data_IF_513856680104
#
_entry.id   IF_513856680104
#
_cell.length_a   1.000
_cell.length_b   1.000
_cell.length_c   1.000
_cell.angle_alpha   90.00
_cell.angle_beta   90.00
_cell.angle_gamma   90.00
#
_symmetry.space_group_name_H-M   'P 1'
#
loop_
_entity.id
_entity.type
_entity.pdbx_description
1 polymer ?
#
# COMPACT_ATOMS: atom_id res chain seq x y z
N UNK A 1 12.85 -8.48 11.99
CA UNK A 1 12.61 -7.37 10.18
C UNK A 1 13.78 -8.17 9.60
N UNK A 2 13.73 -8.06 8.11
CA UNK A 2 14.45 -8.32 7.11
C UNK A 2 15.01 -7.67 6.01
N UNK A 3 16.19 -7.39 5.79
CA UNK A 3 16.80 -6.61 4.53
C UNK A 3 17.19 -7.09 3.73
N UNK A 4 16.85 -6.95 2.08
CA UNK A 4 17.51 -7.25 0.86
C UNK A 4 18.20 -6.12 -0.04
N UNK A 5 19.49 -6.63 0.07
CA UNK A 5 20.71 -5.34 -0.68
C UNK A 5 20.94 -5.97 -1.44
N UNK A 6 21.36 -5.45 -2.63
CA UNK A 6 22.18 -5.48 -3.73
C UNK A 6 21.78 -3.93 -4.89
N UNK A 7 22.44 -4.06 -5.94
CA UNK A 7 23.16 -3.50 -6.80
C UNK A 7 21.72 -3.35 -7.51
N UNK A 8 21.79 -1.91 -8.20
CA UNK A 8 20.43 -1.55 -8.92
C UNK A 8 20.19 -2.54 -10.28
N UNK A 9 19.22 -2.89 -9.98
CA UNK A 9 18.87 -3.81 -11.37
C UNK A 9 18.84 -5.05 -10.71
N UNK A 10 19.39 -5.50 -10.07
CA UNK A 10 19.44 -7.51 -9.16
C UNK A 10 17.92 -8.09 -9.03
N UNK A 11 17.17 -7.43 -9.18
CA UNK A 11 15.62 -7.82 -9.18
C UNK A 11 14.90 -7.70 -7.88
N UNK A 12 15.69 -6.60 -6.96
CA UNK A 12 14.82 -6.32 -5.55
C UNK A 12 13.09 -5.99 -5.93
N UNK A 13 13.03 -5.02 -6.90
CA UNK A 13 11.40 -4.53 -7.72
C UNK A 13 10.67 -5.53 -7.99
N UNK A 14 11.66 -6.90 -8.09
CA UNK A 14 10.86 -7.39 -9.36
C UNK A 14 10.03 -8.84 -8.18
N UNK A 15 11.15 -8.85 -7.09
CA UNK A 15 10.67 -10.02 -5.84
C UNK A 15 9.76 -9.44 -5.36
N UNK A 16 9.40 -7.89 -4.97
CA UNK A 16 8.41 -7.41 -3.89
C UNK A 16 6.78 -7.89 -5.07
N UNK A 17 7.01 -7.69 -6.55
CA UNK A 17 6.18 -7.81 -7.32
C UNK A 17 5.64 -9.08 -7.49
N UNK A 18 6.53 -9.93 -7.31
CA UNK A 18 6.06 -11.57 -6.93
C UNK A 18 5.24 -11.81 -5.32
N UNK A 19 6.04 -11.11 -4.91
CA UNK A 19 5.12 -11.02 -3.51
C UNK A 19 4.12 -10.92 -3.67
N UNK A 20 3.23 -9.77 -4.25
CA UNK A 20 2.22 -9.24 -4.40
C UNK A 20 1.34 -10.08 -5.59
N UNK A 21 1.75 -10.73 -6.23
CA UNK A 21 1.25 -11.93 -7.42
C UNK A 21 0.84 -10.74 -7.98
N UNK A 22 1.63 -9.36 -8.40
CA UNK A 22 1.93 -8.67 -9.89
C UNK A 22 2.06 -9.49 -10.76
N UNK A 23 3.09 -10.66 -10.89
CA UNK A 23 3.73 -11.61 -11.69
C UNK A 23 3.21 -12.65 -11.23
N UNK A 24 3.37 -13.27 -11.88
CA UNK A 24 3.46 -14.95 -11.12
C UNK A 24 5.15 -15.22 -12.00
N UNK A 25 5.41 -16.23 -11.09
CA UNK A 25 6.54 -16.85 -10.84
C UNK A 25 6.70 -18.07 -11.94
N UNK A 26 7.85 -18.26 -13.11
CA UNK A 26 7.70 -19.30 -13.91
C UNK A 26 8.02 -20.77 -13.34
N UNK A 27 8.45 -20.49 -12.25
CA UNK A 27 9.35 -22.26 -11.85
C UNK A 27 9.33 -21.25 -10.10
N UNK A 28 9.14 -22.59 -8.89
CA UNK A 28 9.20 -22.38 -7.96
C UNK A 28 7.76 -22.07 -7.24
N UNK A 29 7.58 -21.22 -5.88
CA UNK A 29 5.96 -20.81 -4.90
C UNK A 29 6.81 -19.69 -4.20
N UNK A 30 6.18 -18.88 -4.27
CA UNK A 30 6.10 -18.10 -3.21
C UNK A 30 4.67 -18.34 -2.07
N UNK A 31 5.16 -18.10 -0.95
CA UNK A 31 3.86 -18.68 0.29
C UNK A 31 3.90 -17.83 1.25
N UNK A 32 2.55 -17.62 1.09
CA UNK A 32 2.25 -16.85 2.53
C UNK A 32 1.76 -17.63 3.73
N UNK A 33 1.93 -18.25 5.09
CA UNK A 33 1.61 -18.84 5.45
C UNK A 33 1.50 -20.33 5.34
N UNK A 34 2.55 -20.89 4.94
CA UNK A 34 2.31 -21.83 4.01
C UNK A 34 1.74 -22.55 3.12
N UNK A 35 0.91 -21.37 2.53
CA UNK A 35 -0.18 -21.36 1.25
C UNK A 35 0.65 -20.85 -0.11
N UNK A 36 0.29 -21.42 -0.84
CA UNK A 36 0.75 -20.41 -2.49
C UNK A 36 0.38 -19.01 -2.42
N UNK A 37 0.79 -17.98 -2.84
CA UNK A 37 0.14 -16.87 -3.32
C UNK A 37 -1.09 -17.25 -4.47
N UNK A 38 -0.76 -17.80 -5.27
CA UNK A 38 -1.66 -18.12 -6.43
C UNK A 38 -3.11 -18.80 -6.04
N UNK A 39 -2.65 -19.70 -5.06
CA UNK A 39 -4.28 -20.20 -4.33
C UNK A 39 -4.75 -19.35 -3.02
N UNK A 40 -4.55 -17.75 -2.72
CA UNK A 40 -4.89 -17.31 -2.11
C UNK A 40 -6.25 -15.76 -3.04
N UNK A 41 -7.09 -16.05 -2.88
CA UNK A 41 -7.95 -14.82 -3.46
C UNK A 41 -7.18 -13.50 -3.79
N UNK A 42 -7.00 -12.41 -4.40
CA UNK A 42 -6.15 -11.51 -5.22
C UNK A 42 -6.42 -10.36 -3.57
N UNK A 43 -8.06 -10.27 -3.55
CA UNK A 43 -8.58 -9.29 -2.62
C UNK A 43 -8.01 -10.02 -0.78
N UNK A 44 -7.98 -11.05 -1.13
CA UNK A 44 -7.64 -11.34 0.56
C UNK A 44 -5.93 -11.19 0.76
N UNK A 45 -4.95 -11.43 -0.34
CA UNK A 45 -3.67 -11.31 -0.77
C UNK A 45 -3.49 -9.55 -0.29
N UNK A 46 -4.45 -8.69 -1.09
CA UNK A 46 -4.08 -7.07 -0.93
C UNK A 46 -4.56 -6.76 0.62
N UNK A 47 -5.76 -7.25 1.35
CA UNK A 47 -5.69 -7.22 2.60
C UNK A 47 -4.51 -7.52 3.91
N UNK A 48 -3.21 -8.56 3.64
CA UNK A 48 -2.41 -9.03 4.31
C UNK A 48 -0.99 -8.52 4.41
N UNK A 49 -1.13 -8.06 2.83
CA UNK A 49 -0.01 -7.26 2.35
C UNK A 49 -0.01 -5.97 1.70
N UNK A 50 0.95 -5.03 2.21
CA UNK A 50 0.67 -3.66 1.92
C UNK A 50 2.87 -3.87 1.12
N UNK A 51 2.63 -2.59 -0.04
CA UNK A 51 3.44 -1.89 -0.47
C UNK A 51 3.19 -1.12 -0.24
N UNK A 52 4.64 0.00 0.05
CA UNK A 52 5.03 1.26 -0.20
C UNK A 52 6.28 1.45 -1.37
N UNK A 53 5.86 1.88 -2.76
CA UNK A 53 6.50 1.67 -3.66
C UNK A 53 7.83 2.94 -3.24
N UNK A 54 8.84 3.03 -4.27
CA UNK A 54 9.66 4.10 -4.23
C UNK A 54 8.95 5.40 -4.75
N UNK A 55 7.99 5.34 -5.73
CA UNK A 55 7.86 6.39 -6.23
C UNK A 55 6.20 6.05 -6.28
N UNK A 56 5.42 6.71 -5.13
CA UNK A 56 4.06 6.15 -5.05
C UNK A 56 2.99 6.71 -6.16
N UNK A 57 1.72 6.15 -6.21
CA UNK A 57 0.71 6.81 -7.50
C UNK A 57 -0.33 7.57 -6.36
N UNK A 58 -0.28 8.38 -6.57
CA UNK A 58 -1.42 9.22 -5.81
C UNK A 58 -2.63 9.55 -7.16
N UNK A 59 -3.97 9.11 -6.75
CA UNK A 59 -5.00 9.61 -7.41
C UNK A 59 -5.59 11.07 -7.34
N UNK A 60 -6.28 11.07 -7.97
CA UNK A 60 -7.07 12.64 -8.57
C UNK A 60 -7.61 12.56 -7.13
N UNK A 61 -7.90 13.49 -6.46
CA UNK A 61 -8.93 13.37 -5.47
C UNK A 61 -7.62 14.92 -3.88
N UNK A 62 -8.54 14.35 -2.81
CA UNK A 62 -8.19 14.85 -1.49
C UNK A 62 -6.86 13.74 -1.25
N UNK A 63 -5.74 14.47 -0.22
CA UNK A 63 -5.05 13.63 0.24
C UNK A 63 -5.93 12.48 1.47
N UNK A 64 -6.91 12.66 1.85
CA UNK A 64 -7.84 12.27 2.55
C UNK A 64 -8.21 11.17 1.73
N UNK A 65 -9.07 10.96 0.33
CA UNK A 65 -9.34 10.42 -0.30
C UNK A 65 -8.16 9.55 -0.58
N UNK A 66 -6.88 9.64 -1.04
CA UNK A 66 -6.15 9.16 -0.98
C UNK A 66 -5.96 7.69 0.19
N UNK A 67 -6.02 7.97 1.54
CA UNK A 67 -5.88 7.09 2.35
C UNK A 67 -7.08 6.54 2.50
N UNK A 68 -8.20 7.10 2.24
CA UNK A 68 -9.49 6.21 1.95
C UNK A 68 -9.13 5.40 1.30
N UNK A 69 -8.62 5.47 0.08
CA UNK A 69 -8.61 4.42 -0.67
C UNK A 69 -7.84 3.31 -0.45
N UNK A 70 -6.78 3.38 0.33
CA UNK A 70 -6.58 1.98 1.27
C UNK A 70 -7.54 1.08 1.91
N UNK A 71 -8.53 1.54 2.42
CA UNK A 71 -9.25 1.18 2.82
C UNK A 71 -10.55 0.26 2.24
N UNK A 72 -10.53 -0.77 2.54
CA UNK A 72 -11.50 -1.88 1.97
C UNK A 72 -13.48 -1.36 1.69
N UNK A 73 -14.49 -1.63 0.77
CA UNK A 73 -15.05 -0.83 0.95
C UNK A 73 -16.25 -1.74 1.98
N UNK A 74 -15.99 -2.62 1.98
CA UNK A 74 -17.01 -3.51 3.31
C UNK A 74 -16.22 -3.51 4.49
N UNK A 75 -15.54 -1.96 4.65
CA UNK A 75 -14.65 -2.40 5.96
C UNK A 75 -15.41 -1.66 7.00
N UNK A 76 -15.74 -1.82 7.99
CA UNK A 76 -16.69 -0.81 8.69
C UNK A 76 -15.79 0.02 9.40
N UNK A 77 -14.49 -0.07 9.27
CA UNK A 77 -13.45 0.44 9.40
C UNK A 77 -12.80 1.57 8.11
N UNK A 78 -14.21 2.25 7.11
CA UNK A 78 -14.21 3.43 6.50
C UNK A 78 -14.44 4.26 7.33
N UNK A 79 -14.80 4.26 8.32
CA UNK A 79 -15.32 5.49 8.79
C UNK A 79 -13.97 6.95 9.22
N UNK A 80 -14.87 8.14 9.09
CA UNK A 80 -13.59 9.09 9.02
C UNK A 80 -12.44 8.98 10.14
N UNK A 81 -12.86 8.47 11.51
CA UNK A 81 -11.95 8.48 12.19
C UNK A 81 -10.47 7.34 11.87
N UNK A 82 -11.10 6.48 11.53
CA UNK A 82 -9.84 5.72 10.62
C UNK A 82 -8.58 5.95 9.77
N UNK A 83 -9.61 6.78 9.19
CA UNK A 83 -8.81 7.74 8.09
C UNK A 83 -7.45 8.50 8.71
N UNK A 84 -8.25 9.73 9.83
CA UNK A 84 -7.46 9.95 10.83
C UNK A 84 -6.74 9.48 11.60
N UNK A 85 -6.88 8.76 11.89
CA UNK A 85 -5.77 7.69 12.89
C UNK A 85 -4.94 7.69 11.96
N UNK A 86 -4.98 6.92 10.61
CA UNK A 86 -4.06 6.71 9.50
C UNK A 86 -3.48 7.47 9.24
N UNK A 87 -3.81 8.67 8.94
CA UNK A 87 -2.89 10.26 8.66
C UNK A 87 -2.15 10.56 10.01
N UNK A 88 -2.35 10.76 11.13
CA UNK A 88 -1.94 10.29 12.56
C UNK A 88 -0.90 9.75 12.44
N UNK A 89 -0.64 8.82 12.30
CA UNK A 89 0.30 7.52 12.40
C UNK A 89 1.16 7.57 11.27
N UNK A 90 0.69 8.07 10.27
CA UNK A 90 1.89 8.65 9.39
C UNK A 90 1.94 9.63 9.33
N UNK A 91 2.15 10.37 10.56
CA UNK A 91 2.44 11.92 10.44
C UNK A 91 2.12 12.64 9.25
N UNK A 92 0.99 12.42 8.78
CA UNK A 92 0.53 13.30 7.69
C UNK A 92 -0.41 15.05 8.84
N UNK A 93 -0.41 14.52 9.72
CA UNK A 93 -1.08 15.69 10.82
C UNK A 93 -0.10 17.24 10.09
N UNK A 94 1.25 16.92 10.33
CA UNK A 94 2.51 18.11 10.63
C UNK A 94 2.33 18.53 9.12
N UNK A 95 2.07 17.50 7.64
CA UNK A 95 2.04 18.04 6.67
C UNK A 95 0.57 19.25 6.04
N UNK A 96 0.02 18.53 6.69
CA UNK A 96 -1.58 18.84 6.42
C UNK A 96 -1.92 20.38 7.17
N UNK A 97 -0.73 20.78 8.38
CA UNK A 97 -1.02 21.75 8.93
C UNK A 97 -0.29 23.23 8.15
N UNK A 98 0.63 22.66 7.71
CA UNK A 98 1.47 23.70 6.56
C UNK A 98 0.48 23.48 5.07
N UNK A 99 -0.67 22.72 4.53
CA UNK A 99 -1.37 23.43 3.71
C UNK A 99 -2.73 24.51 3.80
N UNK A 100 -2.66 24.43 3.34
CA UNK A 100 -4.36 25.46 3.06
C UNK A 100 -5.50 24.73 3.63
N UNK A 101 -5.72 23.69 2.91
CA UNK A 101 -6.89 22.84 3.05
C UNK A 101 -6.68 21.51 3.98
N UNK A 102 -4.88 21.54 4.45
CA UNK A 102 -5.17 20.44 5.47
C UNK A 102 -5.19 19.12 4.64
N UNK A 103 -5.98 17.94 4.88
CA UNK A 103 -6.07 16.65 4.22
C UNK A 103 -7.30 16.93 2.95
N UNK A 104 -7.86 17.79 3.33
CA UNK A 104 -8.70 18.11 2.18
C UNK A 104 -7.92 19.05 0.62
N UNK A 105 -6.62 18.89 0.90
CA UNK A 105 -5.55 19.63 -0.64
C UNK A 105 -5.68 18.62 -1.53
N UNK A 106 -6.06 18.97 -2.85
CA UNK A 106 -5.62 17.91 -3.93
C UNK A 106 -4.18 17.26 -3.53
N UNK A 107 -4.53 16.04 -4.00
CA UNK A 107 -3.47 15.32 -4.49
C UNK A 107 -3.56 14.47 -6.30
N UNK A 108 -2.56 14.20 -6.74
CA UNK A 108 -2.85 13.19 -8.15
C UNK A 108 -3.17 14.22 -8.63
N UNK A 109 -1.98 14.70 -10.21
CA UNK A 109 -2.21 15.60 -10.82
C UNK A 109 -1.52 14.77 -11.83
#
# INVERSE_FOLDING_TARGET
>A
RVALVGASGSGKSTLTKLLLRQYGATSGRVRLDGVDVRDIPQADLARRVASVEQDPALFSGSIRDNVRFGLTKDDPRAADEKVERACAAAGLDEVAARLPQGLETAAGA
#
